data_IF_124705766079
#
_entry.id   IF_124705766079
#
_cell.length_a   1.000
_cell.length_b   1.000
_cell.length_c   1.000
_cell.angle_alpha   90.00
_cell.angle_beta   90.00
_cell.angle_gamma   90.00
#
_symmetry.space_group_name_H-M   'P 1'
#
loop_
_entity.id
_entity.type
_entity.pdbx_description
1 polymer ?
#
# COMPACT_ATOMS: atom_id res chain seq x y z
N UNK A 1 -8.84 2.40 8.40
CA UNK A 1 -7.66 1.52 7.54
C UNK A 1 -8.93 1.16 6.01
N UNK A 2 -10.21 0.45 6.86
CA UNK A 2 -11.41 0.02 5.87
C UNK A 2 -11.47 0.93 4.60
N UNK A 3 -11.19 1.83 4.31
CA UNK A 3 -10.93 2.68 2.97
C UNK A 3 -10.33 2.10 2.14
N UNK A 4 -9.32 2.09 2.37
CA UNK A 4 -8.23 1.29 1.45
C UNK A 4 -8.50 0.37 1.33
N UNK A 5 -9.17 -1.11 1.99
CA UNK A 5 -9.42 -2.39 1.68
C UNK A 5 -10.55 -2.27 0.82
N UNK A 6 -11.30 -1.33 1.00
CA UNK A 6 -12.76 -1.16 0.18
C UNK A 6 -12.16 -0.75 -1.19
N UNK A 7 -11.08 0.27 -1.51
CA UNK A 7 -10.85 0.40 -2.36
C UNK A 7 -10.31 -0.73 -3.22
N UNK A 8 -9.29 -1.35 -2.72
CA UNK A 8 -8.74 -2.23 -3.46
C UNK A 8 -9.50 -3.30 -4.23
N UNK A 9 -10.29 -3.91 -3.19
CA UNK A 9 -12.10 -4.74 -3.82
C UNK A 9 -11.83 -4.25 -5.15
N UNK A 10 -12.94 -2.42 -4.71
CA UNK A 10 -13.38 -2.09 -6.49
C UNK A 10 -12.60 -2.28 -7.49
N UNK A 11 -10.99 -1.73 -7.14
CA UNK A 11 -10.32 -1.98 -8.15
C UNK A 11 -10.06 -3.53 -8.41
N UNK A 12 -9.76 -4.01 -8.06
CA UNK A 12 -9.61 -5.86 -8.61
C UNK A 12 -11.23 -5.95 -9.13
N UNK A 13 -12.52 -6.09 -8.75
CA UNK A 13 -13.62 -6.91 -8.88
C UNK A 13 -14.30 -5.89 -10.03
N UNK A 14 -13.94 -4.83 -10.24
CA UNK A 14 -14.23 -4.15 -11.18
C UNK A 14 -13.03 -3.94 -12.66
N UNK A 15 -12.21 -4.31 -12.55
CA UNK A 15 -10.85 -4.62 -13.31
C UNK A 15 -11.20 -5.38 -14.41
N UNK A 16 -10.82 -6.06 -13.20
CA UNK A 16 -10.53 -8.03 -14.34
C UNK A 16 -12.06 -9.19 -13.32
N UNK A 17 -12.29 -10.01 -14.60
CA UNK A 17 -13.33 -10.57 -14.44
C UNK A 17 -12.91 -12.00 -13.85
N UNK A 18 -13.91 -12.94 -12.91
CA UNK A 18 -14.05 -13.16 -11.92
C UNK A 18 -13.09 -14.53 -12.08
N UNK A 19 -12.29 -14.91 -12.85
CA UNK A 19 -11.76 -16.11 -13.34
C UNK A 19 -10.07 -15.49 -13.53
N UNK A 20 -10.06 -14.76 -13.28
CA UNK A 20 -8.69 -13.42 -13.34
C UNK A 20 -8.12 -13.69 -11.84
N UNK A 21 -6.67 -14.14 -11.89
CA UNK A 21 -6.09 -14.94 -10.53
C UNK A 21 -5.85 -13.74 -9.41
N UNK A 22 -6.36 -12.31 -9.81
CA UNK A 22 -5.86 -11.63 -8.89
C UNK A 22 -7.32 -11.26 -7.68
N UNK A 23 -6.74 -11.47 -6.59
CA UNK A 23 -7.72 -10.87 -5.16
C UNK A 23 -7.36 -10.23 -4.00
N UNK A 24 -7.72 -9.12 -3.27
CA UNK A 24 -7.87 -8.91 -2.13
C UNK A 24 -7.29 -9.56 -1.08
N UNK A 25 -6.88 -9.57 -0.48
CA UNK A 25 -6.37 -10.74 1.10
C UNK A 25 -6.30 -9.20 2.11
N UNK A 26 -7.33 -9.83 3.67
CA UNK A 26 -7.62 -9.03 4.09
C UNK A 26 -6.49 -9.27 5.21
N UNK A 27 -5.96 -10.17 5.77
CA UNK A 27 -4.77 -11.58 6.73
C UNK A 27 -4.53 -9.66 7.94
N UNK A 28 -4.34 -8.71 6.92
CA UNK A 28 -3.53 -7.37 8.16
C UNK A 28 -4.64 -6.82 8.48
N UNK A 29 -5.68 -5.99 8.16
CA UNK A 29 -6.54 -5.37 8.13
C UNK A 29 -7.23 -5.49 9.55
N UNK A 30 -7.20 -6.33 10.22
CA UNK A 30 -7.46 -6.16 12.07
C UNK A 30 -6.44 -6.43 12.88
N UNK A 31 -5.40 -6.08 12.15
CA UNK A 31 -4.21 -5.81 13.37
C UNK A 31 -4.24 -4.60 14.02
N UNK A 32 -3.90 -4.28 15.00
CA UNK A 32 -3.48 -3.10 15.87
C UNK A 32 -2.52 -2.25 15.20
N UNK A 33 -1.57 -3.11 14.24
CA UNK A 33 -0.58 -1.93 13.32
C UNK A 33 -0.89 -3.19 11.91
N UNK A 34 0.20 -2.39 10.87
CA UNK A 34 0.77 -3.24 10.10
C UNK A 34 2.04 -4.35 10.43
N UNK A 35 1.32 -5.51 9.86
CA UNK A 35 2.14 -6.51 10.41
C UNK A 35 3.33 -6.66 9.46
N UNK A 36 4.61 -7.01 10.44
CA UNK A 36 5.99 -6.77 9.47
C UNK A 36 5.82 -7.96 8.16
N UNK A 37 6.28 -7.43 7.42
CA UNK A 37 5.83 -8.52 5.77
C UNK A 37 6.67 -10.10 6.26
N UNK A 38 7.93 -10.17 7.19
CA UNK A 38 8.58 -11.09 7.25
C UNK A 38 7.40 -12.15 8.40
N UNK A 39 6.89 -11.79 9.53
CA UNK A 39 6.06 -12.37 9.83
C UNK A 39 4.30 -12.68 9.02
N UNK A 40 4.34 -11.73 8.52
CA UNK A 40 2.98 -11.69 7.33
C UNK A 40 3.09 -13.40 6.65
N UNK A 41 4.70 -13.05 5.81
CA UNK A 41 4.89 -14.26 4.71
C UNK A 41 5.10 -15.43 5.56
N UNK A 42 5.76 -15.59 6.95
CA UNK A 42 5.44 -17.12 7.91
C UNK A 42 4.30 -16.93 7.73
N UNK A 43 3.35 -16.61 8.49
CA UNK A 43 1.72 -16.58 8.47
C UNK A 43 1.06 -17.32 7.27
N UNK A 44 1.28 -16.63 6.44
CA UNK A 44 0.83 -16.94 5.23
C UNK A 44 1.20 -18.42 4.95
N UNK A 45 2.54 -19.13 5.08
CA UNK A 45 3.06 -20.22 4.41
C UNK A 45 2.51 -21.13 5.53
N UNK A 46 2.42 -20.73 7.00
CA UNK A 46 1.61 -21.61 8.05
C UNK A 46 0.54 -21.83 7.58
N UNK A 47 -0.18 -20.90 7.41
CA UNK A 47 -1.69 -21.11 6.92
C UNK A 47 -2.03 -22.20 5.80
N UNK A 48 -1.02 -21.86 4.66
CA UNK A 48 -1.07 -22.52 3.10
C UNK A 48 0.11 -23.42 3.09
N UNK A 49 -0.11 -24.65 3.53
CA UNK A 49 1.39 -25.24 3.72
C UNK A 49 1.63 -25.67 2.08
N UNK A 50 0.36 -26.27 1.09
CA UNK A 50 0.84 -26.22 0.00
C UNK A 50 0.99 -25.45 -1.42
N UNK A 51 1.24 -24.52 -0.88
CA UNK A 51 1.54 -23.13 -1.09
C UNK A 51 2.83 -22.86 -1.65
N UNK A 52 2.98 -22.32 -2.25
CA UNK A 52 4.56 -21.37 -2.55
C UNK A 52 4.39 -19.88 -2.98
N UNK A 53 4.65 -19.20 -2.03
CA UNK A 53 4.45 -17.80 -1.58
C UNK A 53 5.83 -17.12 -2.27
N UNK A 54 5.59 -15.73 -2.90
CA UNK A 54 6.25 -15.09 -3.82
C UNK A 54 5.91 -13.44 -3.33
N UNK A 55 7.27 -12.71 -2.87
CA UNK A 55 7.04 -11.10 -2.30
C UNK A 55 6.73 -10.71 -3.89
N UNK A 56 5.81 -9.59 -4.39
CA UNK A 56 5.96 -8.95 -5.58
C UNK A 56 6.20 -7.31 -4.91
N UNK A 57 7.65 -6.76 -4.93
CA UNK A 57 7.64 -5.26 -4.85
C UNK A 57 8.46 -4.64 -5.78
N UNK A 58 8.61 -3.40 -6.30
CA UNK A 58 9.07 -2.80 -6.95
C UNK A 58 10.50 -2.69 -6.62
N UNK A 59 11.89 -2.37 -7.54
CA UNK A 59 13.45 -2.31 -7.65
C UNK A 59 13.68 -1.39 -6.30
N UNK A 60 12.75 -0.16 -6.42
CA UNK A 60 13.21 0.58 -5.48
C UNK A 60 13.09 0.09 -3.83
N UNK A 61 12.29 -0.68 -3.47
CA UNK A 61 12.48 -1.14 -2.13
C UNK A 61 13.33 -2.62 -1.63
N UNK A 62 13.40 -3.24 -2.95
CA UNK A 62 14.70 -4.64 -2.41
C UNK A 62 16.13 -3.95 -1.95
N UNK A 63 16.39 -2.29 -2.38
CA UNK A 63 17.40 -2.00 -2.01
C UNK A 63 17.86 -1.62 -0.24
N UNK A 64 16.28 -1.61 0.33
CA UNK A 64 15.98 -0.98 2.11
C UNK A 64 14.96 -2.30 2.42
N UNK A 65 15.05 -3.21 1.82
CA UNK A 65 14.39 -4.74 2.55
C UNK A 65 15.29 -5.14 3.99
N UNK A 66 16.46 -5.11 3.98
CA UNK A 66 17.53 -5.11 5.18
C UNK A 66 16.96 -4.56 6.31
N UNK A 67 16.79 -2.86 6.18
CA UNK A 67 16.49 -2.35 7.02
C UNK A 67 15.33 -2.34 7.73
N UNK A 68 14.07 -3.32 7.12
CA UNK A 68 12.95 -3.33 7.96
C UNK A 68 12.73 -4.31 9.42
N UNK A 69 12.21 -3.47 10.14
CA UNK A 69 12.17 -4.03 11.30
C UNK A 69 10.83 -4.80 11.77
N UNK A 70 10.77 -6.12 12.83
CA UNK A 70 9.66 -6.46 12.98
C UNK A 70 9.45 -6.27 14.62
N UNK A 71 9.27 -5.02 15.57
CA UNK A 71 8.88 -4.72 17.06
C UNK A 71 8.22 -6.13 17.20
N UNK A 72 7.72 -6.33 18.50
CA UNK A 72 6.73 -7.33 19.19
C UNK A 72 5.37 -6.28 18.81
N UNK A 73 4.45 -6.94 18.73
CA UNK A 73 3.28 -6.74 19.46
C UNK A 73 2.37 -7.84 19.97
N UNK A 74 2.24 -7.15 21.47
CA UNK A 74 1.75 -8.19 21.99
C UNK A 74 0.30 -9.07 22.04
N UNK A 75 0.57 -9.93 21.68
CA UNK A 75 -0.86 -11.34 21.69
C UNK A 75 -0.88 -11.48 19.86
N UNK A 76 0.28 -10.70 19.18
CA UNK A 76 0.09 -11.22 17.42
C UNK A 76 1.27 -11.50 17.42
N UNK A 77 2.47 -11.07 17.29
CA UNK A 77 3.61 -11.96 16.94
C UNK A 77 4.84 -10.78 18.28
N UNK A 78 6.25 -11.82 18.47
CA UNK A 78 6.71 -11.39 18.89
C UNK A 78 8.43 -10.87 18.36
N UNK A 79 8.74 -9.91 18.99
CA UNK A 79 9.96 -9.43 18.22
C UNK A 79 11.09 -10.14 17.27
N UNK A 80 11.21 -9.80 15.98
CA UNK A 80 12.47 -10.60 15.55
C UNK A 80 13.55 -9.27 15.17
N UNK A 81 14.77 -9.74 15.64
CA UNK A 81 15.53 -8.73 16.00
C UNK A 81 16.13 -8.21 14.49
N UNK A 82 16.62 -9.32 13.78
CA UNK A 82 17.02 -9.25 12.40
C UNK A 82 15.91 -9.40 10.99
N UNK A 83 15.01 -8.78 11.49
CA UNK A 83 13.60 -9.20 10.28
C UNK A 83 13.78 -8.77 9.22
N UNK A 84 14.19 -7.61 8.38
CA UNK A 84 14.59 -7.49 7.23
C UNK A 84 15.84 -8.58 6.37
N UNK A 85 16.41 -8.74 7.63
CA UNK A 85 17.51 -9.85 6.99
C UNK A 85 16.96 -10.88 6.85
N UNK A 86 16.26 -11.69 7.61
CA UNK A 86 15.70 -12.77 7.72
C UNK A 86 14.60 -12.60 6.16
N UNK A 87 13.57 -11.56 6.24
CA UNK A 87 12.79 -11.63 5.46
C UNK A 87 13.48 -11.90 4.05
N UNK A 88 14.47 -11.11 3.42
CA UNK A 88 15.64 -10.73 2.47
C UNK A 88 16.40 -12.30 2.13
N UNK A 89 16.64 -13.11 2.96
CA UNK A 89 16.90 -14.41 2.93
C UNK A 89 15.95 -15.73 2.68
N UNK A 90 15.15 -15.44 3.44
CA UNK A 90 14.16 -16.48 3.11
C UNK A 90 12.96 -16.33 2.16
N UNK A 91 12.57 -15.47 1.86
CA UNK A 91 11.61 -14.98 0.85
C UNK A 91 12.38 -14.92 -0.73
N UNK A 92 11.33 -15.60 -1.17
CA UNK A 92 11.01 -15.61 -2.96
C UNK A 92 10.36 -14.30 -3.53
N UNK A 93 11.10 -13.55 -4.21
CA UNK A 93 11.30 -11.81 -4.81
C UNK A 93 10.80 -12.49 -6.08
N UNK A 94 9.65 -11.72 -6.21
CA UNK A 94 9.29 -11.19 -7.33
C UNK A 94 9.54 -9.35 -7.95
N UNK A 95 10.40 -9.18 -8.54
CA UNK A 95 10.65 -7.49 -8.67
C UNK A 95 10.40 -7.14 -10.15
N UNK A 96 9.72 -5.50 -9.94
CA UNK A 96 9.20 -5.12 -10.66
C UNK A 96 9.91 -4.06 -10.97
N UNK A 97 10.47 -3.94 -12.21
CA UNK A 97 11.88 -2.89 -12.73
C UNK A 97 11.22 -1.31 -12.58
N UNK A 98 11.69 0.13 -11.60
CA UNK A 98 11.41 1.01 -11.79
C UNK A 98 11.95 1.78 -12.36
N UNK A 99 12.42 2.55 -13.38
CA UNK A 99 12.90 3.92 -13.79
C UNK A 99 13.82 4.26 -12.49
N UNK A 100 15.07 4.56 -13.16
CA UNK A 100 15.84 5.35 -12.52
C UNK A 100 16.10 4.87 -11.35
N UNK A 101 16.07 3.38 -10.88
CA UNK A 101 16.42 2.38 -9.81
C UNK A 101 17.75 1.63 -10.33
N UNK A 102 18.85 2.10 -9.81
CA UNK A 102 20.33 1.00 -10.13
C UNK A 102 20.29 0.02 -8.95
N UNK A 103 20.24 -1.28 -9.43
CA UNK A 103 20.21 -2.70 -8.71
C UNK A 103 21.76 -3.14 -8.85
N UNK A 104 22.44 -3.62 -7.41
CA UNK A 104 23.67 -3.71 -7.17
C UNK A 104 23.12 -5.33 -7.14
N UNK A 105 23.44 -6.24 -8.36
CA UNK A 105 23.19 -7.60 -8.32
C UNK A 105 23.91 -8.14 -7.83
N UNK A 106 25.05 -7.88 -7.09
CA UNK A 106 25.63 -8.80 -5.80
C UNK A 106 25.10 -8.54 -4.92
N UNK A 107 23.77 -7.83 -4.65
CA UNK A 107 23.68 -7.48 -2.86
C UNK A 107 22.08 -7.87 -3.27
N UNK A 108 21.61 -9.20 -3.76
CA UNK A 108 20.32 -9.13 -4.66
C UNK A 108 19.85 -10.39 -3.25
N UNK A 109 18.88 -10.74 -3.27
CA UNK A 109 18.60 -11.61 -2.39
C UNK A 109 18.48 -13.21 -2.86
N UNK A 110 18.80 -14.35 -2.35
CA UNK A 110 19.51 -15.66 -2.67
C UNK A 110 17.93 -15.75 -3.94
N UNK A 111 16.66 -15.71 -3.57
CA UNK A 111 15.60 -15.97 -4.32
C UNK A 111 15.20 -14.88 -4.91
N UNK A 112 15.86 -14.49 -6.16
CA UNK A 112 14.79 -13.24 -6.84
C UNK A 112 14.70 -13.57 -8.63
N UNK A 113 13.45 -13.31 -9.01
CA UNK A 113 13.07 -13.35 -10.18
C UNK A 113 12.66 -11.52 -10.76
N UNK A 114 13.11 -11.29 -11.85
CA UNK A 114 13.27 -10.34 -12.57
C UNK A 114 11.93 -10.60 -13.66
N UNK A 115 10.89 -9.23 -13.44
CA UNK A 115 9.52 -9.46 -14.42
C UNK A 115 10.18 -9.16 -15.73
N UNK A 116 10.96 -8.15 -16.22
CA UNK A 116 11.27 -7.71 -17.13
C UNK A 116 11.88 -8.95 -18.09
N UNK A 117 12.82 -9.97 -17.73
CA UNK A 117 13.48 -10.63 -18.03
C UNK A 117 12.84 -11.60 -18.82
N UNK A 118 11.68 -12.15 -17.66
CA UNK A 118 10.71 -12.91 -17.45
C UNK A 118 9.95 -12.70 -18.68
N UNK A 119 9.44 -11.31 -19.07
CA UNK A 119 8.89 -10.77 -20.46
C UNK A 119 9.45 -10.96 -21.46
N UNK A 120 10.68 -10.13 -21.46
CA UNK A 120 11.79 -10.19 -22.76
C UNK A 120 11.75 -11.80 -23.56
N UNK A 121 11.99 -12.59 -22.43
CA UNK A 121 12.37 -13.87 -22.67
C UNK A 121 10.64 -14.63 -23.94
N UNK A 122 9.93 -13.83 -23.55
CA UNK A 122 8.45 -13.90 -23.95
C UNK A 122 8.42 -13.64 -25.58
N UNK A 123 9.27 -12.88 -25.47
CA UNK A 123 9.19 -11.82 -27.03
C UNK A 123 8.00 -10.43 -26.60
N UNK A 124 7.48 -10.09 -24.67
CA UNK A 124 6.81 -9.35 -24.28
C UNK A 124 7.51 -8.30 -23.62
N UNK A 125 6.71 -7.09 -23.35
CA UNK A 125 7.21 -5.52 -22.85
C UNK A 125 6.21 -5.48 -21.65
N UNK A 126 7.00 -5.13 -20.67
CA UNK A 126 5.95 -4.52 -19.01
C UNK A 126 5.38 -3.18 -19.69
N UNK A 127 4.04 -2.67 -19.73
CA UNK A 127 3.58 -1.68 -19.91
C UNK A 127 3.39 -1.09 -18.37
N UNK A 128 4.75 0.09 -18.76
CA UNK A 128 4.66 0.82 -17.25
C UNK A 128 4.19 2.26 -17.17
N UNK A 129 3.01 2.48 -16.01
CA UNK A 129 2.83 3.89 -15.93
C UNK A 129 3.28 4.34 -14.75
N UNK A 130 4.26 6.06 -15.12
CA UNK A 130 4.51 6.85 -14.22
C UNK A 130 3.47 7.18 -13.47
N UNK A 131 2.65 6.59 -12.20
CA UNK A 131 1.59 7.31 -11.37
C UNK A 131 1.78 6.65 -10.14
N UNK A 132 1.93 7.64 -9.63
CA UNK A 132 2.48 7.77 -7.82
C UNK A 132 1.15 7.54 -7.28
N UNK A 133 0.35 7.17 -5.86
CA UNK A 133 -0.25 7.44 -5.28
C UNK A 133 -0.33 8.89 -4.52
N UNK A 134 0.49 9.72 -4.49
CA UNK A 134 1.00 11.02 -4.04
C UNK A 134 0.02 11.89 -5.25
N UNK A 135 0.57 11.55 -6.31
CA UNK A 135 -0.09 12.57 -7.70
C UNK A 135 -1.25 12.07 -7.36
N UNK A 136 -2.40 10.73 -7.69
CA UNK A 136 -3.56 10.49 -7.39
C UNK A 136 -4.60 11.56 -6.32
N UNK A 137 -3.40 11.42 -5.04
CA UNK A 137 -3.58 12.32 -3.70
C UNK A 137 -3.95 13.89 -3.95
N UNK A 138 -2.48 14.40 -5.15
CA UNK A 138 -2.87 15.79 -5.39
C UNK A 138 -3.89 16.20 -5.99
N UNK A 139 -4.23 15.55 -7.20
CA UNK A 139 -5.09 16.09 -8.21
C UNK A 139 -6.55 15.58 -7.93
N UNK A 140 -6.54 14.89 -6.55
CA UNK A 140 -7.77 14.69 -6.25
C UNK A 140 -7.79 15.75 -4.66
N UNK A 141 -6.50 16.51 -4.47
CA UNK A 141 -7.19 17.53 -3.96
C UNK A 141 -7.75 18.75 -3.85
N UNK A 142 -9.31 19.21 -3.44
CA UNK A 142 -9.51 20.35 -3.67
C UNK A 142 -8.55 21.47 -3.13
N UNK A 143 -8.85 23.19 -4.26
CA UNK A 143 -8.19 24.01 -4.11
C UNK A 143 -8.81 24.90 -2.81
N UNK A 144 -8.52 25.17 -1.99
CA UNK A 144 -8.99 25.74 -0.13
C UNK A 144 -10.58 26.81 -0.44
N UNK A 145 -10.72 27.27 -1.43
CA UNK A 145 -11.74 27.55 -2.13
C UNK A 145 -13.02 26.68 -2.53
N UNK A 146 -12.92 25.45 -2.73
CA UNK A 146 -13.91 24.50 -3.37
C UNK A 146 -14.15 23.46 -2.21
N UNK A 147 -13.72 23.71 -1.32
CA UNK A 147 -13.88 23.23 0.31
C UNK A 147 -15.45 23.83 0.61
N UNK A 148 -15.71 25.65 0.39
CA UNK A 148 -16.53 25.69 0.35
C UNK A 148 -18.02 25.55 -0.20
N UNK A 149 -17.82 25.56 -1.41
CA UNK A 149 -18.88 25.86 -3.01
C UNK A 149 -19.34 24.46 -3.90
N UNK A 150 -17.90 23.52 -3.27
CA UNK A 150 -18.48 22.45 -4.26
C UNK A 150 -18.20 22.32 -6.10
N UNK A 151 -17.31 23.68 -6.15
CA UNK A 151 -17.54 23.64 -7.51
C UNK A 151 -16.18 24.85 -7.42
N UNK A 152 -15.02 24.34 -8.54
CA UNK A 152 -14.14 25.14 -9.22
C UNK A 152 -14.66 25.95 -10.05
N UNK A 153 -14.39 27.16 -9.69
CA UNK A 153 -14.50 28.26 -10.70
C UNK A 153 -13.65 28.28 -11.47
N UNK A 154 -13.54 28.41 -13.01
CA UNK A 154 -12.34 28.05 -13.84
C UNK A 154 -12.01 29.85 -14.36
N UNK A 155 -10.79 30.05 -14.20
CA UNK A 155 -10.74 31.10 -15.13
C UNK A 155 -11.82 31.66 -16.48
N UNK A 156 -12.29 30.80 -16.67
CA UNK A 156 -13.15 30.81 -18.09
C UNK A 156 -14.38 30.92 -17.85
N UNK A 157 -14.80 30.77 -16.93
CA UNK A 157 -16.40 30.22 -15.92
C UNK A 157 -16.95 29.27 -16.15
N UNK A 158 -16.65 28.07 -16.17
CA UNK A 158 -16.80 26.53 -16.51
C UNK A 158 -16.57 26.36 -15.41
N UNK A 159 -17.52 25.18 -14.91
CA UNK A 159 -17.84 24.53 -13.68
C UNK A 159 -16.88 22.88 -13.86
N UNK A 160 -15.94 22.69 -12.75
CA UNK A 160 -15.02 21.28 -13.23
C UNK A 160 -15.20 21.25 -11.73
N UNK A 161 -15.46 19.55 -11.84
CA UNK A 161 -15.46 18.78 -10.37
C UNK A 161 -14.30 18.76 -9.96
N UNK A 162 -13.78 18.93 -8.53
CA UNK A 162 -12.18 18.80 -7.88
C UNK A 162 -11.48 17.73 -8.13
N UNK A 163 -12.20 16.97 -8.75
CA UNK A 163 -11.56 15.54 -8.87
C UNK A 163 -11.81 15.00 -10.59
N UNK A 164 -12.11 15.89 -11.38
CA UNK A 164 -11.71 15.93 -13.00
C UNK A 164 -10.04 15.51 -13.12
N UNK A 165 -9.49 16.47 -12.77
CA UNK A 165 -7.50 15.64 -12.56
C UNK A 165 -7.45 14.15 -12.49
N UNK A 166 -7.97 14.09 -11.56
CA UNK A 166 -7.51 12.15 -11.08
C UNK A 166 -8.75 11.11 -12.17
N UNK A 167 -9.27 11.68 -13.19
CA UNK A 167 -10.07 10.54 -13.89
C UNK A 167 -9.35 9.97 -14.99
N UNK A 168 -9.32 8.74 -14.84
CA UNK A 168 -8.54 7.53 -15.95
C UNK A 168 -7.30 7.23 -15.30
N UNK A 169 -7.18 7.98 -13.66
CA UNK A 169 -5.61 7.44 -13.23
C UNK A 169 -6.15 5.80 -12.19
N UNK A 170 -7.34 6.10 -12.08
CA UNK A 170 -8.03 5.09 -10.96
C UNK A 170 -9.32 4.30 -11.69
N UNK A 171 -9.47 3.55 -11.45
CA UNK A 171 -10.61 2.41 -11.97
C UNK A 171 -11.59 3.17 -11.61
N UNK A 172 -13.04 3.61 -12.26
CA UNK A 172 -14.01 4.50 -11.74
C UNK A 172 -14.41 4.68 -10.63
N UNK A 173 -15.11 3.35 -10.38
CA UNK A 173 -15.51 2.71 -8.84
C UNK A 173 -14.43 3.00 -7.85
N UNK A 174 -13.08 2.81 -7.21
CA UNK A 174 -12.25 3.49 -6.57
C UNK A 174 -12.32 5.13 -6.93
N UNK A 175 -12.44 5.98 -7.52
CA UNK A 175 -12.77 7.68 -7.83
C UNK A 175 -14.06 7.92 -7.24
N UNK A 176 -15.37 7.13 -7.96
CA UNK A 176 -16.20 7.10 -6.56
C UNK A 176 -16.31 7.20 -5.30
N UNK A 177 -15.45 5.64 -5.06
CA UNK A 177 -15.79 5.83 -3.60
C UNK A 177 -14.65 7.23 -2.84
N UNK A 178 -13.79 7.60 -3.60
CA UNK A 178 -12.91 8.57 -2.87
C UNK A 178 -14.05 10.00 -2.85
N UNK A 179 -14.56 10.36 -4.03
CA UNK A 179 -15.52 11.56 -3.87
C UNK A 179 -16.78 11.32 -2.89
N UNK A 180 -17.70 10.24 -2.94
CA UNK A 180 -18.64 9.64 -1.70
C UNK A 180 -17.88 9.97 -0.71
N UNK A 181 -16.94 9.55 -0.07
CA UNK A 181 -16.62 10.09 1.19
C UNK A 181 -15.72 11.10 1.45
N UNK A 182 -15.63 11.89 0.19
CA UNK A 182 -14.27 12.60 0.70
C UNK A 182 -12.80 12.82 0.77
N UNK A 183 -12.49 11.21 0.25
CA UNK A 183 -11.19 11.09 0.87
C UNK A 183 -10.24 11.74 0.33
N UNK A 184 -9.24 12.54 0.93
CA UNK A 184 -8.05 13.12 0.61
C UNK A 184 -8.57 14.52 -0.02
N UNK A 185 -9.97 14.80 0.86
CA UNK A 185 -10.63 16.74 0.11
C UNK A 185 -10.56 16.98 1.11
N UNK A 186 -9.77 16.79 2.79
CA UNK A 186 -9.21 17.31 3.88
C UNK A 186 -8.12 17.68 4.20
N UNK A 187 -7.53 18.88 4.65
CA UNK A 187 -6.28 18.85 5.20
C UNK A 187 -6.63 17.85 6.81
N UNK A 188 -6.67 16.50 6.59
CA UNK A 188 -6.62 15.44 7.79
C UNK A 188 -5.60 15.01 8.13
N UNK A 189 -4.42 16.23 8.63
CA UNK A 189 -3.17 16.20 9.31
C UNK A 189 -3.48 15.58 10.80
N UNK A 190 -4.69 15.33 10.89
CA UNK A 190 -4.89 14.53 12.23
C UNK A 190 -5.46 12.83 12.43
N UNK A 191 -4.95 12.22 11.30
CA UNK A 191 -5.71 10.81 11.50
C UNK A 191 -4.77 10.15 12.11
N UNK A 192 -3.43 10.75 12.08
CA UNK A 192 -2.06 10.36 12.64
C UNK A 192 -2.10 10.34 14.34
N UNK A 193 -2.64 11.28 14.93
CA UNK A 193 -3.04 11.81 16.27
C UNK A 193 -4.22 11.16 17.15
N UNK A 194 -4.73 10.28 16.83
CA UNK A 194 -6.05 9.72 16.94
C UNK A 194 -5.86 8.49 17.55
N UNK A 195 -5.15 7.88 17.66
CA UNK A 195 -4.12 6.65 17.81
C UNK A 195 -3.55 6.73 19.35
N UNK A 196 -3.18 7.79 19.65
CA UNK A 196 -2.05 7.73 20.73
C UNK A 196 -2.66 8.29 22.06
N UNK A 197 -4.30 8.59 22.17
CA UNK A 197 -4.98 8.56 23.55
C UNK A 197 -6.34 7.83 23.80
N UNK A 198 -5.99 6.67 24.10
CA UNK A 198 -6.44 5.60 24.81
C UNK A 198 -5.66 4.30 25.17
N UNK A 199 -4.25 4.73 26.22
CA UNK A 199 -2.90 3.90 26.40
C UNK A 199 -2.47 4.47 27.46
N UNK A 200 -2.84 4.70 28.47
CA UNK A 200 -2.13 4.99 29.78
C UNK A 200 -3.17 4.85 30.99
N UNK A 201 -3.44 3.44 31.66
CA UNK A 201 -3.64 3.08 33.07
C UNK A 201 -2.32 3.05 33.63
N UNK A 202 -1.97 4.31 34.40
CA UNK A 202 -1.85 4.05 35.99
C UNK A 202 -1.45 5.05 36.66
N UNK A 203 -2.11 5.69 38.18
CA UNK A 203 -1.83 6.32 38.84
C UNK A 203 -2.17 5.67 39.95
N UNK A 204 -1.96 4.92 40.83
CA UNK A 204 -1.89 3.87 42.41
C UNK A 204 -1.35 5.44 43.12
N UNK A 205 -2.04 6.39 43.81
CA UNK A 205 -1.52 7.25 44.97
C UNK A 205 -2.32 7.12 46.28
N UNK A 206 -1.81 6.34 47.26
CA UNK A 206 -2.72 6.29 48.60
C UNK A 206 -1.92 7.54 49.44
N UNK A 207 -3.03 8.61 50.31
CA UNK A 207 -2.47 8.92 51.35
C UNK A 207 -3.88 9.30 52.25
N UNK A 208 -4.06 8.22 53.23
CA UNK A 208 -5.26 8.44 54.48
C UNK A 208 -6.22 9.45 54.19
#
# INVERSE_FOLDING_TARGET
MVHRLVMCHLAVDTSFGSRFGIKVCDEEVDKPRAMPSVVLMRSLQAKYPEADFIFACGSDQITQVKEWTAAAEPGYWDEIKDAGVEFFNETHFLLLDRPGTELDMQAMPPHVQMVSEALKARGSKMIETDLSSTEVRNRVRPADDVVRFGLRKNEMGGTRAWYDEAEGLVPPSVLGHIVRYGLYARDDLTLEESWEITGDGSDFGYAN
#
